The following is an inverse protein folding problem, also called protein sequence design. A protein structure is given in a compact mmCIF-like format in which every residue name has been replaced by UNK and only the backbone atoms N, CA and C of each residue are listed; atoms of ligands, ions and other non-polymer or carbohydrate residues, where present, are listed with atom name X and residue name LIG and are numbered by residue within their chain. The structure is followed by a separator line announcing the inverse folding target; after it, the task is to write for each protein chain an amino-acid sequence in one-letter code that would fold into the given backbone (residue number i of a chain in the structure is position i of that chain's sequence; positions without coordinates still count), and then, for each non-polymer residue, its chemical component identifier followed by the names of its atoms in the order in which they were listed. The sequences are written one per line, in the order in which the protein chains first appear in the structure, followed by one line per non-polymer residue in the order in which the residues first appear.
data_IF_356484628829
#
_entry.id   IF_356484628829
#
_cell.length_a   1.000
_cell.length_b   1.000
_cell.length_c   1.000
_cell.angle_alpha   90.00
_cell.angle_beta   90.00
_cell.angle_gamma   90.00
#
_symmetry.space_group_name_H-M   'P 1'
#
loop_
_entity.id
_entity.type
_entity.pdbx_description
1 polymer ?
#
# COMPACT_ATOMS: atom_id res chain seq x y z
N UNK A 1 12.04 6.36 -17.39
CA UNK A 1 11.26 6.76 -16.80
C UNK A 1 11.02 6.90 -15.42
N UNK A 2 10.97 7.82 -14.61
CA UNK A 2 10.89 7.86 -13.05
C UNK A 2 9.60 8.24 -13.00
N UNK A 3 9.23 6.99 -11.80
CA UNK A 3 7.61 7.77 -11.73
C UNK A 3 8.17 7.89 -10.24
N UNK A 4 6.94 8.63 -9.43
CA UNK A 4 6.91 9.68 -8.14
C UNK A 4 5.46 9.62 -7.84
N UNK A 5 5.46 9.14 -6.72
CA UNK A 5 4.48 9.08 -5.54
C UNK A 5 4.11 10.11 -4.51
N UNK A 6 2.65 10.74 -4.12
CA UNK A 6 3.37 11.41 -2.91
C UNK A 6 1.93 10.84 -1.73
N UNK A 7 2.52 10.99 -0.18
CA UNK A 7 2.33 10.42 0.75
C UNK A 7 2.12 11.47 2.02
N UNK A 8 0.99 11.33 3.06
CA UNK A 8 0.39 12.27 3.76
C UNK A 8 2.15 12.66 5.34
N UNK A 9 2.33 13.70 5.45
CA UNK A 9 3.11 13.94 5.99
C UNK A 9 3.57 13.70 7.51
N UNK A 10 2.46 13.45 8.46
CA UNK A 10 2.28 13.19 10.08
C UNK A 10 3.29 11.66 9.97
N UNK A 11 4.19 11.41 10.69
CA UNK A 11 5.05 10.40 10.77
C UNK A 11 4.51 9.79 12.29
N UNK A 12 4.05 8.30 11.97
CA UNK A 12 3.74 8.00 13.14
C UNK A 12 3.97 6.10 13.41
N UNK A 13 4.18 5.62 14.53
CA UNK A 13 4.35 4.49 14.65
C UNK A 13 3.15 3.73 13.86
N UNK A 14 3.24 2.04 12.98
CA UNK A 14 2.20 1.60 12.79
C UNK A 14 2.23 0.42 12.78
N UNK A 15 0.91 -0.87 12.67
CA UNK A 15 0.67 -1.50 13.53
C UNK A 15 0.84 -2.63 11.73
N UNK A 16 1.66 -3.34 11.49
CA UNK A 16 1.99 -4.27 10.65
C UNK A 16 1.03 -5.70 11.37
N UNK A 17 0.26 -6.40 9.70
CA UNK A 17 -0.55 -7.39 10.30
C UNK A 17 0.14 -8.63 9.41
N UNK A 18 0.87 -9.03 9.93
CA UNK A 18 1.26 -10.80 9.72
C UNK A 18 0.54 -11.93 9.69
N UNK A 19 0.88 -12.73 8.63
CA UNK A 19 0.12 -14.44 9.21
C UNK A 19 1.78 -14.61 8.90
N UNK A 20 2.31 -15.31 10.26
CA UNK A 20 3.42 -15.87 10.11
C UNK A 20 3.73 -17.30 11.78
N UNK A 21 4.09 -18.09 11.53
CA UNK A 21 4.41 -18.98 12.25
C UNK A 21 5.94 -18.94 13.05
N UNK A 22 6.74 -17.89 12.65
CA UNK A 22 7.64 -17.38 13.45
C UNK A 22 7.73 -16.91 14.84
N UNK A 23 7.74 -17.91 15.81
CA UNK A 23 7.99 -17.23 17.31
C UNK A 23 6.68 -17.68 17.84
N UNK A 24 5.94 -19.23 18.19
CA UNK A 24 5.83 -19.34 19.69
C UNK A 24 4.53 -18.97 19.84
N UNK A 25 3.06 -18.08 19.34
CA UNK A 25 2.17 -18.09 19.46
C UNK A 25 1.22 -17.58 18.61
N UNK A 26 1.20 -18.45 17.44
CA UNK A 26 0.05 -18.34 16.07
C UNK A 26 1.03 -18.17 15.05
N UNK A 27 -0.19 -18.74 14.29
CA UNK A 27 0.37 -19.50 12.65
C UNK A 27 -0.69 -20.32 11.97
N UNK A 28 -0.48 -21.59 11.32
CA UNK A 28 -1.38 -22.56 11.00
C UNK A 28 -1.66 -23.88 11.87
N UNK A 29 -2.95 -23.78 12.25
CA UNK A 29 -3.40 -25.02 12.87
C UNK A 29 -4.09 -25.98 12.27
N UNK A 30 -3.63 -27.52 12.15
CA UNK A 30 -3.74 -28.57 11.94
C UNK A 30 -5.33 -29.19 12.78
N UNK A 31 -6.26 -28.97 12.57
CA UNK A 31 -7.63 -29.35 12.92
C UNK A 31 -7.83 -30.81 12.86
N UNK A 32 -7.60 -32.32 13.68
CA UNK A 32 -7.92 -33.56 13.42
C UNK A 32 -9.47 -33.42 14.18
N UNK A 33 -9.95 -33.12 12.99
CA UNK A 33 -11.94 -33.93 13.46
C UNK A 33 -11.79 -33.19 11.92
N UNK A 34 -13.00 -34.03 11.41
CA UNK A 34 -13.50 -34.10 10.19
C UNK A 34 -14.97 -32.98 10.38
N UNK A 35 -15.11 -32.39 9.37
CA UNK A 35 -16.29 -31.35 8.77
C UNK A 35 -16.07 -31.25 7.16
N UNK A 36 -17.43 -30.72 6.66
CA UNK A 36 -17.56 -29.91 6.10
C UNK A 36 -17.01 -28.74 5.95
N UNK A 37 -16.93 -28.14 4.27
CA UNK A 37 -16.23 -27.20 4.53
C UNK A 37 -16.41 -26.30 5.02
N UNK A 38 -17.99 -25.84 4.89
CA UNK A 38 -18.65 -24.97 5.78
C UNK A 38 -18.75 -24.80 7.28
N UNK A 39 -19.30 -26.37 7.69
CA UNK A 39 -19.06 -26.21 9.20
C UNK A 39 -16.99 -26.18 9.44
N UNK A 40 -16.00 -26.55 8.71
CA UNK A 40 -14.52 -25.97 9.37
C UNK A 40 -14.35 -24.50 8.96
N UNK A 41 -14.76 -24.06 8.15
CA UNK A 41 -14.87 -22.17 8.44
C UNK A 41 -15.34 -21.43 9.14
N UNK A 42 -16.70 -22.19 9.66
CA UNK A 42 -17.31 -21.80 10.82
C UNK A 42 -16.76 -22.18 11.84
N UNK A 43 -15.66 -23.51 12.39
CA UNK A 43 -15.43 -23.81 13.53
C UNK A 43 -13.98 -22.13 13.40
N UNK A 44 -13.50 -22.14 12.14
CA UNK A 44 -12.13 -21.03 12.63
C UNK A 44 -12.36 -19.78 12.84
N UNK A 45 -13.76 -19.48 12.01
CA UNK A 45 -14.09 -18.18 12.76
C UNK A 45 -14.10 -17.87 14.07
N UNK A 46 -14.85 -19.24 14.63
CA UNK A 46 -15.03 -19.46 16.04
C UNK A 46 -13.73 -19.40 17.39
N UNK A 47 -13.07 -20.20 16.64
CA UNK A 47 -11.96 -20.16 17.48
C UNK A 47 -10.56 -19.71 17.18
N UNK A 48 -10.26 -19.29 15.88
CA UNK A 48 -9.05 -18.48 15.30
C UNK A 48 -9.41 -17.62 14.40
N UNK A 49 -8.59 -17.19 13.36
CA UNK A 49 -8.95 -16.20 12.33
C UNK A 49 -10.00 -16.65 11.23
N UNK A 50 -9.36 -17.62 10.36
CA UNK A 50 -10.25 -18.27 9.45
C UNK A 50 -9.39 -19.72 8.65
N UNK A 51 -10.34 -20.74 7.86
CA UNK A 51 -9.77 -21.11 7.05
C UNK A 51 -8.21 -20.86 6.38
N UNK A 52 -7.29 -21.35 6.15
CA UNK A 52 -6.09 -20.80 5.83
C UNK A 52 -6.04 -21.17 4.42
N UNK A 53 -5.31 -19.50 4.44
CA UNK A 53 -4.70 -19.62 3.15
C UNK A 53 -3.44 -19.71 2.47
N UNK A 54 -3.03 -20.11 1.66
CA UNK A 54 -1.34 -20.49 0.86
C UNK A 54 -0.71 -19.34 0.60
N UNK A 55 -0.85 -18.04 1.06
CA UNK A 55 0.55 -16.71 1.09
C UNK A 55 1.42 -17.06 2.04
N UNK A 56 1.29 -18.26 2.97
CA UNK A 56 2.75 -18.44 3.45
C UNK A 56 3.11 -20.03 3.68
N UNK A 57 3.69 -20.45 2.36
CA UNK A 57 3.90 -21.18 1.89
C UNK A 57 4.93 -22.63 2.99
N UNK A 58 5.76 -21.77 3.53
CA UNK A 58 7.01 -22.00 4.58
C UNK A 58 6.05 -22.28 5.64
N UNK A 59 5.54 -21.55 6.27
CA UNK A 59 4.22 -21.94 7.05
C UNK A 59 3.52 -23.29 7.27
N UNK A 60 2.82 -23.32 6.23
CA UNK A 60 2.41 -24.74 5.61
C UNK A 60 3.20 -25.81 5.80
N UNK A 61 4.55 -25.46 5.36
CA UNK A 61 5.36 -26.57 5.11
C UNK A 61 5.70 -27.47 6.49
N UNK A 62 6.11 -26.37 7.68
CA UNK A 62 6.30 -26.44 9.09
C UNK A 62 4.96 -27.07 9.56
N UNK A 63 4.01 -26.65 9.32
CA UNK A 63 2.79 -27.51 9.74
C UNK A 63 2.54 -29.04 9.82
N UNK A 64 2.66 -29.10 8.27
CA UNK A 64 2.95 -30.65 7.61
C UNK A 64 3.63 -31.40 8.14
N UNK A 65 4.79 -30.86 8.18
CA UNK A 65 6.19 -31.64 8.69
C UNK A 65 5.89 -32.31 10.39
N UNK A 66 4.99 -31.42 10.94
CA UNK A 66 4.84 -31.59 12.42
C UNK A 66 3.53 -32.84 12.50
N UNK A 67 2.57 -32.68 11.61
CA UNK A 67 1.47 -33.21 11.52
C UNK A 67 1.58 -34.77 10.57
N UNK A 68 2.59 -35.58 10.88
CA UNK A 68 2.67 -36.64 9.94
C UNK A 68 1.59 -37.62 9.35
N UNK A 69 0.03 -37.99 10.31
CA UNK A 69 -1.07 -38.00 9.83
C UNK A 69 -1.97 -37.32 9.18
N UNK A 70 -1.33 -36.29 8.47
CA UNK A 70 -2.51 -35.46 7.41
C UNK A 70 -1.97 -36.09 6.16
N UNK A 71 -3.01 -36.56 5.17
CA UNK A 71 -3.07 -36.80 4.20
C UNK A 71 -3.47 -35.54 3.24
N UNK A 72 -4.55 -34.79 3.60
CA UNK A 72 -5.41 -34.04 3.09
C UNK A 72 -6.11 -32.70 4.03
N UNK A 73 -6.53 -32.15 3.90
CA UNK A 73 -7.01 -31.23 4.61
C UNK A 73 -7.59 -29.77 3.97
N UNK A 74 -9.06 -29.20 3.99
CA UNK A 74 -9.79 -28.15 3.65
C UNK A 74 -8.89 -26.67 4.05
N UNK A 75 -8.85 -25.78 3.40
CA UNK A 75 -8.65 -24.43 2.48
C UNK A 75 -8.90 -23.77 2.81
N UNK A 76 -8.86 -22.29 2.58
CA UNK A 76 -10.04 -21.40 2.60
C UNK A 76 -10.32 -20.97 1.17
N UNK A 77 -10.12 -21.74 0.26
CA UNK A 77 -10.13 -21.51 -1.35
C UNK A 77 -11.47 -22.04 -2.07
N UNK A 78 -12.28 -21.15 -1.97
CA UNK A 78 -13.56 -22.02 -2.52
C UNK A 78 -14.39 -21.14 -3.92
N UNK A 79 -15.04 -21.53 -4.16
CA UNK A 79 -16.32 -21.06 -5.94
C UNK A 79 -17.34 -20.38 -5.04
N UNK A 80 -17.78 -19.44 -6.04
CA UNK A 80 -19.16 -19.10 -5.61
C UNK A 80 -20.33 -19.41 -6.58
N UNK A 81 -21.16 -20.03 -6.69
CA UNK A 81 -22.42 -20.72 -7.55
C UNK A 81 -22.76 -19.62 -8.32
N UNK A 82 -23.09 -18.71 -8.10
CA UNK A 82 -23.75 -17.65 -8.83
C UNK A 82 -22.98 -16.36 -9.71
N UNK A 83 -21.60 -16.43 -10.13
CA UNK A 83 -20.69 -15.70 -10.53
C UNK A 83 -20.12 -16.12 -11.62
N UNK A 84 -19.73 -15.72 -12.25
CA UNK A 84 -18.34 -16.12 -13.17
C UNK A 84 -17.19 -16.83 -12.29
N UNK A 85 -17.57 -18.07 -12.64
CA UNK A 85 -16.62 -19.11 -11.82
C UNK A 85 -15.26 -19.05 -11.54
N UNK A 86 -14.94 -18.11 -10.62
CA UNK A 86 -13.43 -17.22 -10.33
C UNK A 86 -13.00 -18.37 -8.91
N UNK A 87 -11.93 -18.35 -8.19
CA UNK A 87 -11.60 -19.09 -7.39
C UNK A 87 -11.58 -17.39 -6.26
N UNK A 88 -11.88 -17.99 -4.81
CA UNK A 88 -11.79 -16.61 -3.55
C UNK A 88 -11.10 -17.56 -2.54
N UNK A 89 -10.14 -16.63 -2.03
CA UNK A 89 -9.69 -16.35 -0.54
C UNK A 89 -10.95 -16.47 0.11
N UNK A 90 -10.91 -17.28 1.39
CA UNK A 90 -12.24 -17.24 2.68
C UNK A 90 -11.49 -16.05 3.05
N UNK A 91 -10.31 -15.52 3.38
CA UNK A 91 -9.69 -14.08 4.08
C UNK A 91 -9.98 -13.13 3.04
N UNK A 92 -10.74 -12.28 3.83
CA UNK A 92 -11.27 -10.84 3.10
C UNK A 92 -9.79 -10.12 2.47
N UNK A 93 -10.18 -9.47 1.34
CA UNK A 93 -8.92 -8.53 1.45
C UNK A 93 -7.92 -9.18 -0.16
N UNK A 94 -8.12 -10.59 0.41
CA UNK A 94 -7.28 -10.98 -0.32
C UNK A 94 -7.83 -12.02 -2.14
N UNK A 95 -7.09 -11.53 -3.38
CA UNK A 95 -7.53 -11.64 -4.40
C UNK A 95 -7.20 -12.63 -4.92
N UNK A 96 -7.53 -13.84 -5.66
CA UNK A 96 -6.76 -15.16 -6.36
C UNK A 96 -6.23 -14.65 -7.83
N UNK A 97 -4.93 -15.06 -8.03
CA UNK A 97 -4.36 -14.89 -9.08
C UNK A 97 -4.31 -16.23 -9.78
N UNK A 98 -4.46 -16.69 -10.77
CA UNK A 98 -4.01 -17.76 -11.75
C UNK A 98 -2.81 -18.14 -12.31
N UNK A 99 -1.82 -17.18 -11.78
CA UNK A 99 -0.30 -17.37 -12.23
C UNK A 99 0.33 -17.54 -10.72
N UNK A 100 -0.33 -17.76 -9.57
CA UNK A 100 0.23 -18.37 -8.33
C UNK A 100 -0.72 -19.32 -8.20
N UNK A 101 -0.75 -20.55 -8.36
CA UNK A 101 -1.55 -21.70 -8.75
C UNK A 101 -0.40 -22.53 -8.48
N UNK A 102 -0.97 -23.77 -7.44
CA UNK A 102 -0.16 -24.89 -7.06
C UNK A 102 -0.97 -25.99 -7.42
N UNK A 103 -1.73 -26.28 -8.02
CA UNK A 103 -2.61 -27.15 -9.04
C UNK A 103 -1.83 -28.81 -8.77
N UNK A 104 -2.34 -30.10 -8.42
CA UNK A 104 -1.78 -30.83 -8.60
C UNK A 104 -2.37 -31.55 -10.23
N UNK A 105 -1.78 -32.45 -10.10
CA UNK A 105 -1.44 -32.95 -11.92
C UNK A 105 -2.65 -33.40 -12.54
N UNK A 106 -3.62 -32.46 -12.89
CA UNK A 106 -4.99 -32.22 -13.74
C UNK A 106 -6.13 -32.24 -13.01
N UNK A 107 -5.58 -31.08 -12.08
CA UNK A 107 -7.02 -30.27 -10.93
C UNK A 107 -6.49 -29.13 -11.86
N UNK A 108 -7.75 -28.15 -11.17
CA UNK A 108 -9.10 -28.54 -11.13
C UNK A 108 -9.89 -29.42 -12.42
N UNK A 109 -10.64 -30.35 -11.70
CA UNK A 109 -11.22 -31.21 -13.04
C UNK A 109 -12.61 -31.39 -13.15
N UNK A 110 -13.07 -30.69 -12.43
CA UNK A 110 -14.65 -30.09 -12.26
C UNK A 110 -15.58 -31.69 -12.36
N UNK A 111 -15.19 -32.55 -11.83
CA UNK A 111 -15.44 -33.39 -12.05
C UNK A 111 -17.44 -33.54 -11.52
N UNK A 112 -17.74 -33.28 -10.80
CA UNK A 112 -19.08 -33.43 -9.76
C UNK A 112 -19.28 -31.80 -9.12
N UNK A 113 -18.90 -30.60 -10.00
CA UNK A 113 -19.12 -29.62 -9.17
C UNK A 113 -18.14 -29.64 -7.76
N UNK A 114 -17.12 -29.41 -7.88
CA UNK A 114 -15.98 -29.45 -6.94
C UNK A 114 -15.36 -27.61 -6.46
N UNK A 115 -16.21 -27.51 -5.71
CA UNK A 115 -16.09 -26.12 -5.87
C UNK A 115 -15.60 -25.53 -4.35
N UNK A 116 -14.73 -26.53 -3.54
CA UNK A 116 -13.98 -26.41 -2.52
C UNK A 116 -12.45 -26.54 -2.94
N UNK A 117 -11.34 -25.99 -2.16
CA UNK A 117 -9.88 -26.23 -2.14
C UNK A 117 -9.88 -26.83 -1.40
N UNK A 118 -9.22 -28.10 -1.15
CA UNK A 118 -8.20 -28.78 -0.33
C UNK A 118 -6.52 -28.92 -0.45
N UNK A 119 -5.53 -29.04 0.31
CA UNK A 119 -4.40 -29.40 0.12
C UNK A 119 -4.06 -30.39 0.71
N UNK A 120 -3.11 -31.05 -0.07
CA UNK A 120 -2.29 -32.21 -0.47
C UNK A 120 -1.65 -32.11 0.81
N UNK A 121 -0.59 -33.27 1.45
CA UNK A 121 0.87 -33.59 1.81
C UNK A 121 1.50 -32.82 1.38
N UNK A 122 1.87 -32.81 -0.33
CA UNK A 122 2.32 -32.48 -1.00
C UNK A 122 3.00 -31.00 -1.41
N UNK A 123 2.05 -30.39 -1.01
CA UNK A 123 1.84 -29.34 -1.03
C UNK A 123 0.67 -28.85 -2.28
N UNK A 124 0.34 -29.77 -3.12
CA UNK A 124 -0.37 -29.38 -4.26
C UNK A 124 -1.72 -29.25 -3.61
N UNK A 125 -2.79 -28.66 -4.73
CA UNK A 125 -3.91 -28.33 -4.24
C UNK A 125 -4.95 -29.32 -5.25
N UNK A 126 -5.73 -29.68 -4.47
CA UNK A 126 -7.25 -30.40 -5.58
C UNK A 126 -9.10 -29.49 -4.88
N UNK A 127 -9.29 -29.91 -6.17
CA UNK A 127 -10.80 -29.38 -5.78
C UNK A 127 -11.83 -30.62 -5.33
N UNK A 128 -12.44 -30.52 -4.46
CA UNK A 128 -13.01 -31.42 -3.51
C UNK A 128 -14.93 -30.96 -3.58
N UNK A 129 -15.84 -31.81 -3.55
CA UNK A 129 -16.85 -31.63 -3.28
C UNK A 129 -17.14 -31.07 -1.86
N UNK A 130 -17.36 -29.24 -1.81
CA UNK A 130 -17.70 -29.10 -0.04
C UNK A 130 -18.62 -29.81 0.45
N UNK A 131 -19.49 -30.61 0.67
CA UNK A 131 -19.93 -31.40 1.48
C UNK A 131 -19.23 -32.88 2.01
N UNK A 132 -18.16 -33.15 1.42
CA UNK A 132 -17.14 -34.06 2.02
C UNK A 132 -16.58 -33.66 3.64
N UNK A 133 -16.75 -34.80 4.43
CA UNK A 133 -16.47 -34.41 5.34
C UNK A 133 -14.82 -34.40 5.65
N UNK A 134 -13.97 -33.85 5.84
CA UNK A 134 -12.08 -33.85 6.22
C UNK A 134 -12.07 -32.74 6.72
N UNK A 135 -10.89 -32.89 7.15
CA UNK A 135 -9.56 -32.02 8.31
C UNK A 135 -9.71 -30.94 7.64
N UNK A 136 -9.26 -29.90 8.55
CA UNK A 136 -8.95 -28.42 8.14
C UNK A 136 -7.70 -27.74 8.45
N UNK A 137 -7.58 -27.18 7.77
CA UNK A 137 -6.54 -26.38 8.81
C UNK A 137 -7.45 -24.82 8.90
N UNK A 138 -6.69 -24.36 10.00
CA UNK A 138 -7.19 -23.00 10.61
C UNK A 138 -5.80 -21.80 10.25
N UNK A 139 -5.57 -20.70 10.56
CA UNK A 139 -4.92 -19.33 10.40
C UNK A 139 -5.23 -18.95 11.56
N UNK A 140 -4.45 -17.78 12.37
CA UNK A 140 -4.24 -17.26 13.20
C UNK A 140 -3.19 -15.44 12.83
N UNK A 141 -4.13 -14.74 12.38
CA UNK A 141 -3.57 -13.41 12.79
C UNK A 141 -2.66 -12.81 13.67
N UNK A 142 -1.90 -11.94 13.29
CA UNK A 142 -1.03 -11.20 14.20
C UNK A 142 -0.68 -10.35 13.84
N UNK A 143 -0.83 -8.82 14.87
CA UNK A 143 -0.50 -8.01 14.63
C UNK A 143 0.75 -7.77 15.52
N UNK A 144 1.85 -6.96 14.55
CA UNK A 144 3.70 -6.37 14.90
C UNK A 144 3.22 -4.63 15.06
N UNK A 145 3.64 -4.14 15.87
CA UNK A 145 3.68 -3.00 16.34
C UNK A 145 5.17 -2.51 15.23
N UNK A 146 5.28 -1.78 14.49
CA UNK A 146 6.70 -1.39 13.90
C UNK A 146 6.79 0.18 14.57
N UNK A 147 7.78 -0.18 15.80
CA UNK A 147 8.37 1.15 15.98
C UNK A 147 8.92 2.40 15.42
N UNK A 148 9.31 2.62 14.11
CA UNK A 148 9.82 3.24 13.17
C UNK A 148 8.75 3.99 12.60
N UNK A 149 8.75 5.61 13.40
CA UNK A 149 7.90 6.53 12.48
C UNK A 149 7.91 6.63 11.28
N UNK A 150 7.06 6.59 10.71
CA UNK A 150 6.82 6.36 8.97
C UNK A 150 5.28 7.18 8.59
N UNK A 151 5.27 7.85 7.41
CA UNK A 151 3.61 8.50 7.13
C UNK A 151 2.81 7.52 6.57
N UNK A 152 1.86 7.92 6.96
CA UNK A 152 0.64 6.82 6.90
C UNK A 152 0.72 5.80 5.49
N UNK A 153 0.89 6.67 4.26
CA UNK A 153 0.75 6.11 3.27
C UNK A 153 2.24 5.28 2.88
N UNK A 154 3.18 5.75 4.14
CA UNK A 154 4.74 4.62 4.12
C UNK A 154 4.72 3.22 5.18
N UNK A 155 3.79 3.94 5.77
CA UNK A 155 3.28 2.61 6.58
C UNK A 155 2.46 1.19 5.88
N UNK A 156 1.41 1.70 5.21
CA UNK A 156 0.66 0.77 3.95
C UNK A 156 1.37 0.68 3.27
N UNK A 157 2.60 1.10 2.80
CA UNK A 157 3.32 0.44 1.62
C UNK A 157 4.60 -0.34 1.79
N UNK A 158 4.77 0.09 3.34
CA UNK A 158 5.80 -0.87 4.21
C UNK A 158 5.02 -1.83 4.60
N UNK A 159 3.83 -1.86 4.64
CA UNK A 159 3.17 -3.15 5.32
C UNK A 159 2.21 -3.88 4.39
N UNK A 160 2.45 -3.47 3.12
CA UNK A 160 2.00 -4.55 1.64
C UNK A 160 3.67 -5.16 1.01
N UNK A 161 4.78 -4.56 0.94
CA UNK A 161 5.94 -4.73 1.11
C UNK A 161 6.30 -6.12 1.31
N UNK A 162 5.87 -5.81 2.94
CA UNK A 162 6.18 -6.62 3.90
C UNK A 162 5.58 -8.32 4.26
N UNK A 163 4.56 -7.78 4.06
CA UNK A 163 3.77 -8.63 4.65
C UNK A 163 1.83 -8.88 3.82
N UNK A 164 1.38 -7.80 4.51
CA UNK A 164 -0.55 -8.11 4.33
C UNK A 164 -0.76 -6.65 4.16
N UNK A 165 -0.96 -5.67 4.93
CA UNK A 165 -1.88 -4.12 5.32
C UNK A 165 -2.16 -4.05 6.38
N UNK A 166 -1.94 -2.65 6.78
CA UNK A 166 -2.05 -2.21 7.76
C UNK A 166 -3.76 -2.98 8.15
N UNK A 167 -4.26 -3.07 9.30
CA UNK A 167 -4.72 -3.26 10.27
C UNK A 167 -6.60 -2.58 10.19
N UNK A 168 -7.55 -3.07 9.30
CA UNK A 168 -8.68 -2.68 8.73
C UNK A 168 -9.59 -3.59 9.35
N UNK A 169 -11.00 -2.49 9.23
CA UNK A 169 -12.09 -3.50 9.57
C UNK A 169 -12.47 -3.51 11.39
N UNK A 170 -13.93 -3.33 11.64
CA UNK A 170 -14.01 -3.20 12.84
C UNK A 170 -14.01 -4.53 13.47
N UNK A 171 -14.01 -5.49 13.01
CA UNK A 171 -13.79 -7.36 13.34
C UNK A 171 -11.98 -7.24 14.06
N UNK A 172 -11.49 -6.36 12.89
CA UNK A 172 -9.84 -6.69 13.52
C UNK A 172 -9.60 -5.21 14.70
N UNK A 173 -9.96 -4.00 14.61
CA UNK A 173 -10.18 -3.38 15.40
C UNK A 173 -10.35 -3.25 17.13
N UNK A 174 -11.60 -3.96 16.72
CA UNK A 174 -12.02 -4.81 18.37
C UNK A 174 -11.26 -6.47 18.79
N UNK A 175 -10.69 -6.84 17.93
CA UNK A 175 -10.19 -7.68 18.68
C UNK A 175 -8.82 -7.59 19.23
N UNK A 176 -9.07 -9.05 20.65
CA UNK A 176 -8.27 -8.64 21.77
C UNK A 176 -6.96 -9.27 21.19
N UNK A 177 -6.29 -9.49 20.30
CA UNK A 177 -4.91 -9.37 19.92
C UNK A 177 -4.59 -8.14 19.67
N UNK A 178 -5.37 -7.13 18.79
CA UNK A 178 -5.24 -6.05 18.56
C UNK A 178 -4.58 -5.29 19.73
N UNK A 179 -5.78 -5.18 20.50
CA UNK A 179 -5.95 -4.30 21.65
C UNK A 179 -4.50 -4.79 22.83
N UNK A 180 -4.16 -5.71 22.67
CA UNK A 180 -2.78 -6.32 23.33
C UNK A 180 -1.63 -5.71 22.65
N UNK A 181 -1.60 -5.37 21.63
CA UNK A 181 -0.69 -5.05 20.61
C UNK A 181 -0.36 -3.15 20.96
N UNK A 182 -1.97 -3.00 21.49
CA UNK A 182 -2.09 -1.17 21.18
C UNK A 182 -1.79 -0.52 23.08
N UNK A 183 -2.22 -1.62 23.60
CA UNK A 183 -1.74 -1.48 24.96
C UNK A 183 -0.69 -1.28 25.57
N UNK A 184 0.37 -1.69 24.43
CA UNK A 184 2.35 -1.63 24.69
C UNK A 184 2.54 -0.33 23.58
N UNK A 185 1.67 0.44 23.70
CA UNK A 185 1.92 1.50 22.68
C UNK A 185 2.40 3.02 24.00
N UNK A 186 1.79 2.26 24.67
CA UNK A 186 2.36 3.85 26.11
C UNK A 186 1.67 5.17 25.63
N UNK A 187 0.05 4.71 24.78
CA UNK A 187 -0.77 5.87 24.78
C UNK A 187 -0.13 6.83 22.93
N UNK A 188 1.10 6.27 22.83
CA UNK A 188 1.23 7.01 21.48
C UNK A 188 -0.01 6.26 20.10
N UNK A 189 -0.05 7.44 19.16
CA UNK A 189 -0.61 7.77 18.34
C UNK A 189 0.07 5.92 17.03
N UNK A 190 -1.30 5.35 16.19
CA UNK A 190 -0.33 4.33 15.72
C UNK A 190 -1.14 4.36 14.47
N UNK A 191 -0.89 4.27 13.30
CA UNK A 191 -1.53 4.17 12.12
C UNK A 191 -2.32 2.99 11.94
N UNK A 192 -3.71 3.10 11.56
CA UNK A 192 -4.60 1.81 11.04
C UNK A 192 -4.86 2.40 9.91
N UNK A 193 -5.75 0.79 8.93
CA UNK A 193 -5.91 1.04 7.59
C UNK A 193 -7.10 1.84 7.48
N UNK A 194 -7.65 2.75 8.41
CA UNK A 194 -8.67 3.62 8.02
C UNK A 194 -8.20 5.18 7.67
N UNK A 195 -7.62 5.18 6.35
CA UNK A 195 -8.21 6.57 5.97
C UNK A 195 -9.13 7.36 5.19
N UNK A 196 -9.36 8.46 5.27
CA UNK A 196 -10.73 9.12 5.09
C UNK A 196 -9.82 9.74 3.54
N UNK A 197 -10.55 9.33 2.56
CA UNK A 197 -10.72 9.85 0.85
C UNK A 197 -11.82 10.60 0.87
N UNK A 198 -11.68 11.59 0.51
CA UNK A 198 -12.90 12.71 0.04
C UNK A 198 -13.62 12.68 -0.88
N UNK A 199 -13.48 11.58 -2.13
CA UNK A 199 -13.69 11.70 -3.26
C UNK A 199 -14.66 9.92 -3.33
N UNK A 200 -15.76 9.87 -4.15
CA UNK A 200 -16.54 8.93 -4.68
C UNK A 200 -17.01 9.28 -5.95
N UNK A 201 -17.37 7.72 -6.60
CA UNK A 201 -17.84 7.93 -8.15
C UNK A 201 -19.23 8.57 -8.02
N UNK A 202 -20.22 8.72 -8.63
CA UNK A 202 -21.57 9.27 -8.63
C UNK A 202 -22.13 7.47 -8.79
N UNK A 203 -21.68 6.79 -9.64
CA UNK A 203 -21.99 5.46 -9.19
C UNK A 203 -21.59 4.13 -8.34
N UNK A 204 -21.18 5.14 -7.04
CA UNK A 204 -21.32 5.07 -5.76
C UNK A 204 -19.38 3.93 -5.42
N UNK A 205 -19.03 3.56 -6.37
CA UNK A 205 -17.90 2.58 -6.69
C UNK A 205 -16.41 3.50 -5.94
N UNK A 206 -16.08 3.03 -5.30
CA UNK A 206 -14.91 3.54 -4.39
C UNK A 206 -13.50 4.14 -4.70
N UNK A 207 -13.72 5.74 -4.43
CA UNK A 207 -12.56 6.29 -5.20
C UNK A 207 -11.56 6.47 -4.38
N UNK A 208 -10.42 5.56 -4.54
CA UNK A 208 -9.42 6.14 -3.40
C UNK A 208 -7.83 6.33 -4.28
N UNK A 209 -8.59 7.50 -4.80
CA UNK A 209 -6.99 8.47 -5.84
C UNK A 209 -7.83 9.78 -5.51
N UNK A 210 -7.28 10.63 -5.21
CA UNK A 210 -7.37 12.43 -5.34
C UNK A 210 -6.70 13.19 -6.14
N UNK A 211 -7.40 13.64 -6.83
CA UNK A 211 -6.13 15.07 -8.12
C UNK A 211 -6.73 16.23 -7.24
N UNK A 212 -5.50 16.88 -7.61
CA UNK A 212 -6.11 18.55 -6.57
C UNK A 212 -6.02 19.53 -7.44
N UNK A 213 -6.71 20.42 -6.41
CA UNK A 213 -6.78 22.06 -7.16
C UNK A 213 -5.62 22.54 -6.63
N UNK A 214 -4.77 23.04 -7.87
CA UNK A 214 -3.83 23.90 -8.02
C UNK A 214 -3.65 25.22 -9.11
N UNK A 215 -3.00 26.27 -8.90
CA UNK A 215 -3.26 27.10 -9.26
C UNK A 215 -1.63 27.77 -9.97
N UNK A 216 -1.58 28.65 -10.68
CA UNK A 216 -0.81 28.68 -11.69
C UNK A 216 -0.89 30.45 -11.26
N UNK A 217 0.57 30.71 -10.88
CA UNK A 217 0.87 32.20 -10.66
C UNK A 217 1.80 32.61 -12.06
N UNK A 218 1.39 33.61 -13.34
CA UNK A 218 2.04 33.47 -14.58
C UNK A 218 2.78 35.12 -14.20
N UNK A 219 2.31 35.99 -13.17
CA UNK A 219 3.05 37.57 -13.01
C UNK A 219 4.45 37.83 -12.70
N UNK A 220 5.11 36.68 -11.53
CA UNK A 220 6.22 36.32 -11.13
C UNK A 220 7.70 35.32 -11.55
N UNK A 221 8.46 35.96 -11.94
CA UNK A 221 10.09 34.96 -12.23
C UNK A 221 10.53 34.53 -11.01
N UNK A 222 11.24 33.64 -10.40
CA UNK A 222 11.32 33.10 -9.09
C UNK A 222 12.53 32.01 -9.22
N UNK A 223 13.91 32.26 -8.68
CA UNK A 223 14.75 31.17 -7.94
C UNK A 223 14.12 30.25 -7.73
N UNK A 224 14.35 29.03 -7.72
CA UNK A 224 13.59 27.62 -7.16
C UNK A 224 13.33 27.60 -5.47
N UNK A 225 14.48 28.13 -4.49
CA UNK A 225 14.27 28.51 -3.25
C UNK A 225 13.06 29.57 -3.09
N UNK A 226 13.11 31.01 -3.71
CA UNK A 226 12.21 31.70 -3.73
C UNK A 226 10.84 31.47 -3.81
N UNK A 227 10.84 30.65 -5.18
CA UNK A 227 8.99 29.88 -5.51
C UNK A 227 8.77 28.64 -4.58
N UNK A 228 9.63 28.43 -3.98
CA UNK A 228 9.52 27.37 -2.77
C UNK A 228 8.95 28.01 -1.69
N UNK A 229 9.57 28.89 -0.98
CA UNK A 229 9.13 30.09 -0.29
C UNK A 229 7.63 31.02 -0.67
N UNK A 230 7.74 31.63 -1.68
CA UNK A 230 6.35 31.92 -2.01
C UNK A 230 5.23 30.72 -1.91
N UNK A 231 5.38 29.84 -2.44
CA UNK A 231 4.13 28.94 -2.07
C UNK A 231 4.25 28.78 -1.38
N UNK A 232 4.55 28.51 -0.07
CA UNK A 232 4.61 28.26 0.96
C UNK A 232 4.16 29.28 1.94
N UNK A 233 4.44 30.50 1.75
CA UNK A 233 4.10 31.60 2.11
C UNK A 233 2.43 31.96 1.97
N UNK A 234 2.08 32.02 0.13
CA UNK A 234 1.15 32.58 -0.04
C UNK A 234 0.05 31.42 -0.52
N UNK A 235 0.77 29.76 -0.64
CA UNK A 235 -0.42 29.12 -1.26
C UNK A 235 -0.17 27.51 -0.29
N UNK A 236 0.39 26.52 -0.53
CA UNK A 236 0.54 25.07 0.19
C UNK A 236 2.10 24.83 0.17
N UNK A 237 2.58 24.32 -1.04
CA UNK A 237 3.80 24.49 -1.60
C UNK A 237 3.88 24.06 -3.19
N UNK A 238 5.20 23.65 -3.31
CA UNK A 238 5.35 23.86 -4.96
C UNK A 238 4.58 22.65 -5.74
N UNK A 239 4.29 22.83 -6.94
CA UNK A 239 3.45 21.38 -7.20
C UNK A 239 4.61 20.46 -7.27
N UNK A 240 3.53 18.90 -6.77
CA UNK A 240 3.85 18.10 -6.89
C UNK A 240 3.02 17.27 -7.88
N UNK A 241 3.92 16.32 -8.72
CA UNK A 241 2.95 15.69 -9.67
C UNK A 241 3.34 14.07 -9.67
N UNK A 242 2.22 13.82 -9.29
CA UNK A 242 2.21 12.18 -8.65
C UNK A 242 1.55 11.15 -9.49
N UNK A 243 0.54 11.99 -10.51
CA UNK A 243 -0.08 10.72 -11.49
C UNK A 243 -0.08 11.58 -12.72
N UNK A 244 -1.07 10.96 -13.89
CA UNK A 244 -1.36 11.34 -15.22
C UNK A 244 -2.49 12.44 -15.29
N UNK A 245 -3.27 12.75 -14.39
CA UNK A 245 -3.96 13.85 -14.79
C UNK A 245 -2.97 15.16 -14.02
N UNK A 246 -2.90 14.75 -13.18
CA UNK A 246 -1.51 15.76 -12.67
C UNK A 246 -0.67 16.28 -13.88
N UNK A 247 -0.18 15.41 -14.10
CA UNK A 247 1.08 16.04 -15.47
C UNK A 247 -0.12 16.53 -16.35
N UNK A 248 -1.15 16.29 -16.55
CA UNK A 248 -1.86 16.67 -17.59
C UNK A 248 -2.42 18.45 -17.29
N UNK A 249 -2.80 18.67 -16.24
CA UNK A 249 -3.35 19.73 -15.76
C UNK A 249 -2.18 20.74 -15.17
N UNK A 250 -1.39 20.39 -15.08
CA UNK A 250 0.10 20.90 -14.64
C UNK A 250 1.01 21.46 -16.46
N UNK A 251 0.56 20.45 -17.51
CA UNK A 251 0.73 21.00 -18.67
C UNK A 251 0.24 21.59 -19.17
N UNK A 252 -1.45 21.97 -19.14
CA UNK A 252 -2.49 23.07 -19.35
C UNK A 252 -2.05 24.40 -18.95
N UNK A 253 -1.32 24.21 -17.50
CA UNK A 253 -0.89 25.51 -17.11
C UNK A 253 0.69 26.07 -17.62
N UNK A 254 1.28 25.52 -17.25
CA UNK A 254 2.78 25.39 -18.12
C UNK A 254 2.72 26.08 -19.71
N UNK A 255 1.35 25.89 -19.95
CA UNK A 255 1.64 26.87 -21.97
C UNK A 255 0.88 28.00 -21.10
N UNK A 256 0.64 28.68 -20.03
CA UNK A 256 0.61 30.15 -20.27
C UNK A 256 1.72 30.72 -19.81
N UNK A 257 2.87 29.87 -19.39
CA UNK A 257 3.92 30.49 -18.50
C UNK A 257 4.86 31.30 -19.73
N UNK A 258 5.08 32.01 -19.38
CA UNK A 258 5.94 33.15 -20.17
C UNK A 258 7.50 33.00 -20.53
N UNK A 259 7.94 32.08 -19.21
CA UNK A 259 9.46 31.54 -19.48
C UNK A 259 9.15 30.21 -20.05
N UNK A 260 9.98 29.86 -20.70
CA UNK A 260 10.39 27.90 -21.66
C UNK A 260 10.26 27.27 -20.94
N UNK A 261 10.43 27.18 -19.43
CA UNK A 261 10.35 26.45 -18.75
C UNK A 261 9.73 27.07 -17.02
N UNK A 262 8.55 25.76 -16.62
CA UNK A 262 8.16 25.90 -15.35
C UNK A 262 8.93 25.27 -13.97
N UNK A 263 9.17 25.91 -13.02
CA UNK A 263 9.50 24.77 -11.73
C UNK A 263 8.74 23.89 -10.99
N UNK A 264 8.73 23.04 -10.82
CA UNK A 264 7.72 21.99 -10.09
C UNK A 264 8.38 21.81 -8.42
N UNK A 265 7.71 20.90 -7.47
CA UNK A 265 8.31 20.79 -6.41
C UNK A 265 9.37 19.77 -6.51
N UNK A 266 10.50 19.45 -7.49
CA UNK A 266 10.58 18.45 -7.29
C UNK A 266 12.84 19.21 -7.03
N UNK A 267 13.14 18.14 -6.65
CA UNK A 267 14.60 19.07 -6.24
C UNK A 267 15.26 17.75 -5.80
N UNK A 268 16.81 17.92 -6.50
CA UNK A 268 18.09 16.80 -6.03
C UNK A 268 18.57 17.03 -5.29
N UNK A 269 18.97 15.95 -4.44
CA UNK A 269 19.39 15.61 -3.32
C UNK A 269 21.07 15.09 -4.22
N UNK A 270 21.92 16.20 -3.97
CA UNK A 270 23.39 16.02 -4.34
C UNK A 270 24.46 14.98 -3.77
N UNK A 271 24.25 14.82 -2.72
CA UNK A 271 24.73 13.83 -1.55
C UNK A 271 24.57 12.15 -1.59
N UNK A 272 23.08 11.93 -2.16
CA UNK A 272 22.45 10.76 -1.96
C UNK A 272 21.90 10.29 -3.08
N UNK A 273 22.21 11.38 -4.44
CA UNK A 273 22.09 11.26 -5.81
C UNK A 273 20.23 10.80 -5.93
N UNK A 274 19.23 11.29 -5.39
CA UNK A 274 18.07 11.10 -5.81
C UNK A 274 17.49 12.26 -5.46
N UNK A 275 16.47 12.33 -6.70
CA UNK A 275 14.87 12.93 -6.66
C UNK A 275 14.37 13.28 -6.11
N UNK A 276 13.61 14.24 -4.90
CA UNK A 276 12.63 13.82 -4.06
C UNK A 276 11.74 14.88 -4.24
N UNK A 277 10.16 15.04 -4.30
CA UNK A 277 8.66 16.15 -4.32
C UNK A 277 9.02 16.56 -2.45
N UNK A 278 9.27 17.82 -2.78
CA UNK A 278 9.00 19.13 -1.77
C UNK A 278 7.41 18.79 -1.05
N UNK A 279 7.61 18.29 0.35
CA UNK A 279 6.62 18.39 0.84
C UNK A 279 7.00 19.72 2.33
N UNK A 280 5.59 20.50 3.11
CA UNK A 280 5.69 20.99 3.83
C UNK A 280 6.17 20.29 5.56
N UNK A 281 7.38 19.96 5.82
CA UNK A 281 7.66 19.18 7.33
C UNK A 281 9.38 20.40 7.25
N UNK A 282 9.60 20.67 8.72
CA UNK A 282 10.48 21.61 8.89
C UNK A 282 11.93 21.41 8.21
N UNK A 283 12.05 22.37 7.91
CA UNK A 283 13.68 23.05 7.08
C UNK A 283 14.40 23.36 8.40
N UNK A 284 15.59 22.11 8.70
CA UNK A 284 16.38 22.62 9.73
C UNK A 284 17.07 23.66 8.72
N UNK A 285 17.38 24.91 9.39
CA UNK A 285 17.70 25.95 9.39
C UNK A 285 19.15 26.05 9.06
N UNK A 286 19.56 25.49 7.66
CA UNK A 286 21.07 25.58 7.06
C UNK A 286 21.95 27.10 7.17
N UNK A 287 22.72 27.04 8.44
CA UNK A 287 23.39 28.22 8.87
C UNK A 287 24.28 28.67 7.20
N UNK A 288 24.18 29.78 6.88
CA UNK A 288 24.93 30.10 5.85
C UNK A 288 26.65 29.76 5.99
N UNK A 289 27.45 29.00 4.62
CA UNK A 289 28.69 29.39 4.86
C UNK A 289 28.94 29.98 3.86
N UNK A 290 29.15 31.49 3.85
CA UNK A 290 30.17 31.84 2.81
C UNK A 290 31.76 31.24 2.50
N UNK A 291 31.73 30.93 1.51
CA UNK A 291 32.83 30.62 0.62
C UNK A 291 32.44 30.84 -1.14
N UNK A 292 33.44 31.45 -2.33
CA UNK A 292 33.21 31.85 -3.47
C UNK A 292 33.30 29.88 -3.78
N UNK A 293 32.73 29.24 -4.18
CA UNK A 293 32.26 27.98 -5.39
C UNK A 293 30.99 28.16 -6.02
N UNK A 294 30.72 28.35 -7.08
CA UNK A 294 29.84 27.97 -7.68
C UNK A 294 29.21 26.65 -7.94
N UNK A 295 28.60 26.13 -6.69
CA UNK A 295 28.71 24.77 -6.57
C UNK A 295 28.07 24.08 -7.49
N UNK A 296 28.39 23.30 -8.02
CA UNK A 296 27.91 22.06 -9.22
C UNK A 296 26.23 21.50 -8.33
N UNK A 297 25.42 21.90 -7.54
CA UNK A 297 24.53 21.05 -6.99
C UNK A 297 23.38 22.18 -6.83
N UNK A 298 22.94 22.66 -7.40
CA UNK A 298 21.88 24.05 -7.42
C UNK A 298 21.19 23.15 -8.32
N UNK A 299 20.57 22.05 -8.14
CA UNK A 299 19.68 21.22 -9.13
C UNK A 299 17.89 21.00 -8.78
N UNK A 300 17.46 21.68 -9.76
CA UNK A 300 15.82 21.59 -9.23
C UNK A 300 14.92 21.09 -10.81
N UNK A 301 14.13 20.30 -10.77
CA UNK A 301 12.97 20.08 -11.89
C UNK A 301 12.37 20.87 -12.12
N UNK A 302 12.69 21.40 -13.71
CA UNK A 302 11.74 22.16 -14.14
C UNK A 302 10.92 21.09 -15.60
N UNK A 303 9.28 21.87 -15.67
CA UNK A 303 8.68 21.15 -16.52
C UNK A 303 8.72 22.23 -17.84
N UNK A 304 8.95 21.48 -19.26
CA UNK A 304 9.29 22.59 -20.39
C UNK A 304 7.68 23.16 -20.69
N UNK A 305 7.75 24.73 -20.82
CA UNK A 305 6.55 25.22 -21.06
C UNK A 305 5.76 24.77 -22.13
N UNK A 306 6.32 24.69 -23.30
CA UNK A 306 5.44 24.46 -24.78
C UNK A 306 6.20 23.18 -24.75
N UNK A 307 5.99 22.54 -26.52
CA UNK A 307 6.72 21.63 -26.82
C UNK A 307 6.11 20.32 -25.90
N UNK A 308 6.81 19.12 -25.76
CA UNK A 308 6.25 17.78 -25.24
C UNK A 308 5.75 17.85 -23.77
N UNK A 309 6.36 19.35 -23.01
CA UNK A 309 6.39 19.22 -21.48
C UNK A 309 6.63 18.07 -20.54
N UNK A 310 7.93 17.96 -21.07
CA UNK A 310 8.96 16.87 -20.24
C UNK A 310 9.62 17.62 -19.18
N UNK A 311 10.19 16.76 -18.58
CA UNK A 311 10.93 17.37 -16.96
C UNK A 311 12.00 17.27 -16.99
N UNK A 312 13.27 18.41 -16.88
CA UNK A 312 14.70 18.76 -17.12
C UNK A 312 14.65 19.05 -15.96
N UNK A 313 16.22 18.93 -15.55
CA UNK A 313 17.27 19.30 -14.32
C UNK A 313 17.56 21.02 -15.06
N UNK A 314 17.54 21.81 -14.08
CA UNK A 314 17.81 23.28 -14.31
C UNK A 314 18.39 23.60 -13.29
N UNK A 315 19.38 24.67 -13.31
CA UNK A 315 19.93 25.31 -11.99
C UNK A 315 18.99 26.33 -11.58
N UNK A 316 18.78 25.70 -10.16
CA UNK A 316 17.82 26.17 -8.98
C UNK A 316 17.98 27.76 -8.96
N UNK A 317 19.25 28.31 -9.15
CA UNK A 317 19.28 29.72 -9.68
C UNK A 317 18.36 30.51 -10.68
N UNK A 318 18.37 29.69 -11.79
CA UNK A 318 17.41 30.27 -12.78
C UNK A 318 16.10 30.78 -12.48
N UNK A 319 15.59 32.21 -12.55
CA UNK A 319 13.94 32.52 -12.46
C UNK A 319 13.44 32.29 -13.50
N UNK A 320 12.23 31.36 -13.44
CA UNK A 320 11.19 30.54 -14.11
C UNK A 320 9.77 31.16 -13.46
N UNK A 321 8.84 31.66 -14.34
CA UNK A 321 7.39 30.96 -13.60
C UNK A 321 7.32 29.71 -12.55
N UNK A 322 6.22 29.28 -11.41
CA UNK A 322 5.97 28.29 -10.75
C UNK A 322 4.79 27.76 -10.77
N UNK A 323 3.93 26.79 -10.44
CA UNK A 323 3.37 26.66 -10.01
C UNK A 323 3.06 25.57 -8.49
N UNK A 324 1.87 26.38 -8.27
CA UNK A 324 1.84 26.48 -6.46
C UNK A 324 0.44 25.28 -6.20
N UNK A 325 0.40 24.27 -5.20
CA UNK A 325 -0.76 23.38 -5.10
C UNK A 325 -1.01 24.55 -3.43
N UNK A 326 -2.48 23.51 -3.51
CA UNK A 326 -3.59 24.48 -2.78
C UNK A 326 -3.49 23.46 -1.72
N UNK A 327 -4.09 24.11 -0.37
CA UNK A 327 -4.28 23.46 0.67
C UNK A 327 -5.76 23.67 0.88
N UNK A 328 -6.80 22.62 0.32
CA UNK A 328 -8.04 23.14 0.42
C UNK A 328 -8.71 23.60 1.57
N UNK A 329 -8.65 24.74 2.18
CA UNK A 329 -9.27 24.63 3.46
C UNK A 329 -10.61 25.98 3.27
N UNK A 330 -11.50 25.50 2.70
CA UNK A 330 -12.89 25.43 3.03
C UNK A 330 -13.73 24.66 3.74
#
# INVERSE_FOLDING_TARGET
MHRFEYFPCDRAQFVLKYISANNNQGGYHYINVKKTWTEAQQYCREKHTDLATVSDIEGLKRLINKSPAMTEAWIGLYDQTNGIRRWYWSLPGVEFSENETEWNSGEPNDRNTENCGCILKSLKWIDLSCERPEHFLCYDEKFYLIKQEKTWLEAQSYCRENHTDLPSGLDQLQGERLKNVLSSTGGKYVFIGLMRDTWRWSDGSSFSFRHWNKDFDDEENKTWEEALSYCRHHHHDLVTITNLEEQRWVQEKAKKASTPFVWLGLRFNCSLKFWFWVCREAVPHRNQSSDGQMDDCNVSGAMEAGGQHLWFQRDGGEELNFICSMSNYL
#
